data_IF_172907060299
#
_entry.id   IF_172907060299
#
_cell.length_a   1.000
_cell.length_b   1.000
_cell.length_c   1.000
_cell.angle_alpha   90.00
_cell.angle_beta   90.00
_cell.angle_gamma   90.00
#
_symmetry.space_group_name_H-M   'P 1'
#
loop_
_entity.id
_entity.type
_entity.pdbx_description
1 polymer ?
#
# COMPACT_ATOMS: atom_id res chain seq x y z
N UNK A 1 -12.65 -2.28 21.17
CA UNK A 1 -13.40 -3.24 22.06
C UNK A 1 -14.51 -2.97 22.08
N UNK A 2 -15.81 -3.25 22.41
CA UNK A 2 -17.49 -2.83 22.59
C UNK A 2 -17.60 -2.72 23.96
N UNK A 3 -17.30 -3.69 24.43
CA UNK A 3 -17.47 -3.95 26.22
C UNK A 3 -18.70 -4.55 26.23
N UNK A 4 -19.46 -4.26 27.49
CA UNK A 4 -20.46 -4.31 27.40
C UNK A 4 -21.48 -3.25 27.50
N UNK A 5 -21.10 -2.46 26.31
CA UNK A 5 -22.31 -1.07 26.24
C UNK A 5 -23.61 -2.07 25.24
N UNK A 6 -23.24 -1.95 24.05
CA UNK A 6 -24.57 -2.75 23.19
C UNK A 6 -25.57 -4.12 24.26
N UNK A 7 -24.39 -4.89 25.02
CA UNK A 7 -25.25 -5.98 25.61
C UNK A 7 -26.00 -5.68 26.81
N UNK A 8 -26.01 -4.22 27.06
CA UNK A 8 -26.63 -3.54 28.13
C UNK A 8 -27.86 -2.76 27.16
N UNK A 9 -27.66 -2.28 26.36
CA UNK A 9 -28.42 -1.34 25.12
C UNK A 9 -29.57 -2.10 24.47
N UNK A 10 -28.88 -3.80 24.43
CA UNK A 10 -30.20 -4.79 23.28
C UNK A 10 -30.56 -5.80 24.31
N UNK A 11 -30.25 -5.70 25.03
CA UNK A 11 -30.66 -6.68 26.04
C UNK A 11 -29.63 -8.15 26.12
N UNK A 12 -28.91 -8.02 25.66
CA UNK A 12 -27.96 -9.68 25.30
C UNK A 12 -27.35 -9.60 26.90
N UNK A 13 -28.07 -10.84 27.05
CA UNK A 13 -27.93 -11.63 28.36
C UNK A 13 -27.25 -13.15 28.37
N UNK A 14 -26.60 -13.64 28.84
CA UNK A 14 -25.96 -15.33 29.06
C UNK A 14 -26.27 -15.36 30.50
N UNK A 15 -26.23 -16.60 30.68
CA UNK A 15 -26.87 -17.32 32.27
C UNK A 15 -25.05 -18.06 32.02
N UNK A 16 -24.54 -18.41 33.63
CA UNK A 16 -23.35 -19.24 33.87
C UNK A 16 -23.97 -20.17 34.63
N UNK A 17 -23.39 -21.46 34.23
CA UNK A 17 -23.86 -22.61 35.02
C UNK A 17 -24.56 -22.67 36.53
N UNK A 18 -23.60 -21.48 37.12
CA UNK A 18 -24.52 -21.07 38.92
C UNK A 18 -25.83 -20.24 38.91
N UNK A 19 -26.35 -20.25 37.52
CA UNK A 19 -27.66 -19.37 37.25
C UNK A 19 -27.67 -17.76 37.15
N UNK A 20 -25.96 -17.58 37.73
CA UNK A 20 -25.87 -15.87 37.48
C UNK A 20 -25.91 -15.53 36.00
N UNK A 21 -26.97 -14.10 35.75
CA UNK A 21 -26.64 -13.48 34.44
C UNK A 21 -25.86 -12.35 34.28
N UNK A 22 -24.72 -12.53 33.26
CA UNK A 22 -23.81 -11.48 32.93
C UNK A 22 -24.39 -11.51 31.68
N UNK A 23 -24.07 -9.95 31.07
CA UNK A 23 -23.77 -9.37 30.11
C UNK A 23 -22.22 -9.73 28.85
N UNK A 24 -22.37 -10.73 27.71
CA UNK A 24 -20.78 -10.94 26.98
C UNK A 24 -20.32 -9.80 26.65
N UNK A 25 -18.93 -9.94 26.51
CA UNK A 25 -18.17 -9.00 26.34
C UNK A 25 -17.88 -8.95 24.41
N UNK A 26 -18.46 -7.45 23.77
CA UNK A 26 -18.28 -7.58 22.62
C UNK A 26 -17.48 -6.67 21.97
N UNK A 27 -16.85 -7.22 20.57
CA UNK A 27 -16.50 -6.38 19.32
C UNK A 27 -16.70 -6.34 18.33
N UNK A 28 -16.23 -5.31 17.41
CA UNK A 28 -17.13 -6.04 16.12
C UNK A 28 -15.62 -4.58 15.63
N UNK A 29 -15.18 -5.07 13.67
CA UNK A 29 -14.28 -4.67 12.94
C UNK A 29 -14.47 -4.66 11.84
N UNK A 30 -14.37 -4.03 10.63
CA UNK A 30 -14.40 -3.83 9.66
C UNK A 30 -13.66 -3.58 8.32
N UNK A 31 -13.24 -4.45 7.45
CA UNK A 31 -12.41 -3.97 6.39
C UNK A 31 -13.04 -3.38 4.99
N UNK A 32 -12.91 -2.50 3.73
CA UNK A 32 -13.79 -2.03 3.20
C UNK A 32 -12.92 -1.67 1.77
N UNK A 33 -13.47 -1.35 0.39
CA UNK A 33 -13.09 -1.25 -0.90
C UNK A 33 -11.73 0.02 -0.69
N UNK A 34 -11.80 0.72 0.47
CA UNK A 34 -10.79 1.67 0.87
C UNK A 34 -9.45 1.35 0.41
N UNK A 35 -9.08 0.05 1.12
CA UNK A 35 -7.97 -0.96 0.69
C UNK A 35 -7.48 -1.08 -0.38
N UNK A 36 -8.22 -1.11 -1.73
CA UNK A 36 -7.75 -0.36 -2.89
C UNK A 36 -7.00 0.57 -3.12
N UNK A 37 -7.90 1.71 -2.77
CA UNK A 37 -7.69 2.83 -3.29
C UNK A 37 -6.39 3.14 -2.49
N UNK A 38 -5.92 2.51 -1.28
CA UNK A 38 -4.79 2.90 -0.46
C UNK A 38 -3.63 1.93 -1.21
N UNK A 39 -3.30 0.89 -1.96
CA UNK A 39 -2.55 0.47 -2.50
C UNK A 39 -2.81 0.97 -3.95
N UNK A 40 -3.68 1.26 -5.09
CA UNK A 40 -2.98 1.82 -5.79
C UNK A 40 -2.39 3.48 -5.45
N UNK A 41 -2.88 4.25 -4.55
CA UNK A 41 -1.95 5.18 -4.77
C UNK A 41 -0.81 5.04 -3.82
N UNK A 42 -0.36 3.80 -2.97
CA UNK A 42 0.98 3.50 -2.26
C UNK A 42 1.78 3.24 -3.35
N UNK A 43 1.55 2.55 -4.73
CA UNK A 43 2.35 1.99 -5.68
C UNK A 43 2.54 2.56 -7.12
N UNK A 44 1.27 2.76 -7.46
CA UNK A 44 1.08 3.56 -8.79
C UNK A 44 1.93 4.88 -8.87
N UNK A 45 2.58 4.86 -10.48
CA UNK A 45 3.69 5.58 -10.62
C UNK A 45 3.23 6.09 -12.02
N UNK A 46 3.99 7.12 -12.64
CA UNK A 46 3.72 8.03 -13.90
C UNK A 46 2.79 7.24 -15.16
N UNK A 47 3.45 6.08 -14.76
CA UNK A 47 2.88 5.13 -15.71
C UNK A 47 1.71 4.21 -15.29
N UNK A 48 1.01 4.62 -14.51
CA UNK A 48 -0.19 3.76 -13.99
C UNK A 48 -0.27 2.99 -12.84
N UNK A 49 -0.30 1.90 -13.03
CA UNK A 49 -0.72 0.69 -11.49
C UNK A 49 0.10 0.24 -12.00
N UNK A 50 0.66 -0.55 -10.35
CA UNK A 50 1.27 -1.29 -10.23
C UNK A 50 0.80 -2.03 -9.13
N UNK A 51 0.49 -3.68 -9.85
CA UNK A 51 0.21 -4.35 -8.82
C UNK A 51 0.84 -5.33 -8.12
N UNK A 52 0.53 -5.29 -6.74
CA UNK A 52 1.16 -6.23 -5.72
C UNK A 52 0.42 -7.93 -6.63
N UNK A 53 1.76 -8.86 -6.91
CA UNK A 53 1.78 -9.87 -7.78
C UNK A 53 0.52 -10.64 -6.54
N UNK A 54 -0.02 -10.84 -5.61
CA UNK A 54 -0.65 -11.86 -4.80
C UNK A 54 -2.19 -10.86 -5.13
N UNK A 55 -2.34 -9.76 -5.43
CA UNK A 55 -3.96 -9.42 -6.05
C UNK A 55 -3.88 -9.23 -7.13
N UNK A 56 -2.71 -9.13 -8.42
CA UNK A 56 -3.17 -8.57 -9.80
C UNK A 56 -3.83 -10.07 -10.32
N UNK A 57 -5.08 -9.50 -11.23
CA UNK A 57 -5.90 -10.41 -11.58
C UNK A 57 -4.73 -10.98 -12.75
N UNK A 58 -3.89 -10.75 -13.59
CA UNK A 58 -3.18 -11.21 -14.33
C UNK A 58 -1.43 -10.52 -13.87
N UNK A 59 -0.67 -12.01 -13.56
CA UNK A 59 0.60 -11.60 -13.09
C UNK A 59 1.48 -11.70 -13.71
N UNK A 60 1.20 -12.49 -15.46
CA UNK A 60 2.64 -12.25 -16.44
C UNK A 60 1.66 -11.78 -17.84
N UNK A 61 1.96 -11.34 -18.25
CA UNK A 61 2.04 -10.91 -19.65
C UNK A 61 2.60 -11.29 -20.31
N UNK A 62 2.32 -12.26 -21.72
CA UNK A 62 3.23 -12.36 -22.85
C UNK A 62 2.88 -11.46 -24.11
N UNK A 63 4.11 -10.87 -24.76
CA UNK A 63 3.88 -10.03 -26.06
C UNK A 63 4.88 -10.60 -26.77
N UNK A 64 3.95 -11.71 -27.77
CA UNK A 64 4.95 -12.51 -28.92
C UNK A 64 5.38 -10.55 -29.37
N UNK A 65 6.39 -10.65 -29.72
CA UNK A 65 7.32 -9.77 -31.01
C UNK A 65 7.29 -10.73 -32.32
N UNK A 66 6.46 -10.35 -33.37
CA UNK A 66 6.36 -10.78 -34.62
C UNK A 66 7.59 -10.24 -35.19
N UNK A 67 7.90 -10.47 -36.22
CA UNK A 67 8.88 -10.31 -37.35
C UNK A 67 8.10 -10.38 -38.77
N UNK A 68 8.94 -9.92 -39.76
CA UNK A 68 8.86 -9.80 -41.37
C UNK A 68 7.69 -10.90 -41.74
N UNK A 69 7.75 -12.13 -41.60
CA UNK A 69 7.16 -13.71 -42.17
C UNK A 69 6.21 -13.86 -41.51
N UNK A 70 5.24 -14.19 -41.98
CA UNK A 70 4.09 -14.69 -41.41
C UNK A 70 4.04 -16.03 -40.77
N UNK A 71 4.86 -17.49 -41.63
CA UNK A 71 5.29 -18.49 -40.90
C UNK A 71 5.91 -17.90 -39.50
N UNK A 72 6.54 -17.59 -39.50
CA UNK A 72 7.61 -17.18 -38.08
C UNK A 72 6.74 -16.58 -37.07
N UNK A 73 5.37 -15.71 -37.25
CA UNK A 73 4.17 -15.59 -36.64
C UNK A 73 3.61 -16.36 -35.95
N UNK A 74 3.23 -17.77 -36.78
CA UNK A 74 2.60 -18.67 -35.80
C UNK A 74 3.35 -19.27 -35.06
N UNK A 75 4.74 -19.33 -35.39
CA UNK A 75 5.96 -19.84 -34.50
C UNK A 75 6.08 -19.28 -33.38
N UNK A 76 6.21 -18.16 -33.12
CA UNK A 76 5.76 -16.96 -32.31
C UNK A 76 4.83 -17.29 -31.04
N UNK A 77 3.43 -17.28 -31.94
CA UNK A 77 2.41 -17.28 -31.14
C UNK A 77 1.87 -18.78 -30.75
N UNK A 78 2.91 -20.22 -30.94
CA UNK A 78 2.50 -21.54 -30.42
C UNK A 78 3.20 -21.31 -29.18
N UNK A 79 4.46 -20.74 -29.53
CA UNK A 79 5.68 -20.32 -28.47
C UNK A 79 4.94 -19.70 -27.29
N UNK A 80 3.98 -18.90 -27.60
CA UNK A 80 3.67 -18.11 -26.16
C UNK A 80 2.36 -18.65 -25.94
N UNK A 81 2.03 -19.53 -26.55
CA UNK A 81 0.96 -20.84 -25.53
C UNK A 81 1.44 -21.76 -24.92
N UNK A 82 2.68 -22.04 -25.37
CA UNK A 82 3.49 -23.17 -24.90
C UNK A 82 3.85 -22.64 -22.86
N UNK A 83 4.36 -21.26 -23.38
CA UNK A 83 4.71 -20.73 -22.14
C UNK A 83 3.37 -20.82 -20.85
N UNK A 84 2.61 -20.25 -21.67
CA UNK A 84 1.11 -19.53 -21.05
C UNK A 84 0.36 -21.28 -20.24
N UNK A 85 1.14 -22.61 -21.31
CA UNK A 85 0.02 -23.51 -20.39
C UNK A 85 0.93 -24.12 -19.42
N UNK A 86 2.80 -23.63 -19.40
CA UNK A 86 3.82 -24.04 -18.22
C UNK A 86 3.63 -23.18 -17.31
N UNK A 87 3.33 -21.76 -17.18
CA UNK A 87 3.49 -21.31 -16.21
C UNK A 87 1.91 -21.46 -15.68
N UNK A 88 0.48 -21.75 -16.02
CA UNK A 88 -0.36 -21.87 -15.69
C UNK A 88 -0.41 -22.96 -14.90
N UNK A 89 0.27 -24.32 -15.46
CA UNK A 89 0.85 -25.51 -14.88
C UNK A 89 1.36 -25.19 -13.57
N UNK A 90 2.40 -24.03 -13.12
CA UNK A 90 2.67 -23.52 -11.71
C UNK A 90 2.29 -22.87 -10.64
N UNK A 91 0.87 -22.35 -11.34
CA UNK A 91 -0.05 -21.71 -10.48
C UNK A 91 0.06 -20.36 -10.72
N UNK A 92 0.69 -19.82 -11.75
CA UNK A 92 1.09 -18.45 -11.86
C UNK A 92 -0.41 -18.22 -12.79
N UNK A 93 -1.65 -16.88 -12.75
CA UNK A 93 -1.98 -16.51 -13.38
C UNK A 93 -1.10 -15.61 -14.93
N UNK A 94 -1.06 -16.40 -15.83
CA UNK A 94 -0.61 -15.66 -17.11
C UNK A 94 -1.70 -15.81 -18.29
N UNK A 95 -1.52 -14.55 -19.15
CA UNK A 95 -1.79 -14.56 -20.38
C UNK A 95 -1.30 -14.40 -21.60
N UNK A 96 -1.36 -14.29 -23.01
CA UNK A 96 -0.91 -14.05 -23.80
C UNK A 96 -1.70 -13.10 -25.03
N UNK A 97 -1.12 -11.57 -24.77
CA UNK A 97 -1.46 -10.96 -25.84
C UNK A 97 -0.97 -11.07 -27.50
N UNK A 98 -2.04 -12.04 -28.06
CA UNK A 98 -1.69 -12.20 -29.37
C UNK A 98 -2.73 -11.04 -30.24
N UNK A 99 -2.63 -9.73 -29.88
CA UNK A 99 -3.73 -9.33 -30.61
C UNK A 99 -2.89 -8.60 -32.05
N UNK A 100 -3.01 -8.91 -33.71
CA UNK A 100 -2.12 -8.66 -34.57
C UNK A 100 -2.04 -7.21 -34.74
N UNK A 101 -3.61 -6.40 -34.43
CA UNK A 101 -3.89 -5.16 -35.04
C UNK A 101 -2.72 -4.04 -33.90
N UNK A 102 -2.31 -4.15 -32.99
CA UNK A 102 -1.10 -2.94 -32.00
C UNK A 102 0.28 -3.58 -32.36
N UNK A 103 0.81 -2.57 -32.53
CA UNK A 103 2.38 -3.30 -31.98
C UNK A 103 3.22 -3.51 -30.67
N UNK A 104 4.06 -4.22 -30.23
CA UNK A 104 4.69 -4.31 -29.29
C UNK A 104 4.27 -3.78 -28.30
N UNK A 105 5.53 -2.29 -28.67
CA UNK A 105 5.22 -1.17 -27.90
C UNK A 105 3.81 -0.40 -27.15
N UNK A 106 2.64 -0.83 -28.33
CA UNK A 106 1.42 -0.27 -27.88
C UNK A 106 1.03 -1.23 -26.50
N UNK A 107 1.50 -2.12 -26.83
CA UNK A 107 1.51 -3.60 -25.64
C UNK A 107 1.65 -3.42 -24.72
N UNK A 108 3.23 -3.29 -24.78
CA UNK A 108 3.77 -2.96 -23.35
C UNK A 108 3.31 -1.66 -22.32
N UNK A 109 2.98 -0.48 -23.14
CA UNK A 109 2.48 0.92 -22.62
C UNK A 109 0.55 0.15 -21.68
N UNK A 110 -0.13 -0.36 -22.96
CA UNK A 110 -1.38 -1.03 -21.92
C UNK A 110 -1.17 -1.82 -21.38
N UNK A 111 -0.22 -2.88 -21.13
CA UNK A 111 0.01 -3.64 -19.95
C UNK A 111 0.58 -3.00 -18.82
N UNK A 112 1.63 -2.07 -18.68
CA UNK A 112 1.90 -1.17 -18.05
C UNK A 112 0.89 -0.58 -17.13
N UNK A 113 0.30 -0.10 -17.91
CA UNK A 113 -1.01 0.95 -17.52
C UNK A 113 -1.69 0.75 -16.82
N UNK A 114 -2.22 -1.01 -17.01
CA UNK A 114 -2.70 -2.09 -15.82
C UNK A 114 -2.53 -2.59 -14.53
N UNK A 115 -0.77 -2.16 -14.66
CA UNK A 115 0.23 -2.54 -13.81
C UNK A 115 0.39 -4.61 -13.75
N UNK A 116 0.65 -4.91 -14.87
CA UNK A 116 0.90 -6.45 -14.87
C UNK A 116 2.50 -6.12 -14.26
N UNK A 117 2.54 -7.13 -13.40
CA UNK A 117 3.77 -7.28 -12.82
C UNK A 117 4.89 -7.59 -13.52
N UNK A 118 4.57 -8.78 -13.95
CA UNK A 118 5.91 -9.17 -15.58
C UNK A 118 5.70 -8.97 -16.64
N UNK A 119 5.98 -8.36 -17.29
CA UNK A 119 5.86 -8.60 -19.10
C UNK A 119 7.12 -9.44 -19.68
N UNK A 120 6.67 -10.42 -20.23
CA UNK A 120 7.15 -11.16 -21.29
C UNK A 120 7.32 -11.00 -22.49
N UNK A 121 8.52 -10.93 -22.93
CA UNK A 121 8.85 -10.39 -24.37
C UNK A 121 9.60 -11.90 -25.27
N UNK A 122 8.76 -12.15 -26.33
CA UNK A 122 9.10 -13.57 -27.02
C UNK A 122 9.04 -12.80 -28.48
N UNK A 123 10.85 -12.85 -29.08
CA UNK A 123 10.80 -12.88 -30.42
C UNK A 123 11.58 -14.27 -30.66
N UNK A 124 12.30 -14.12 -32.16
CA UNK A 124 12.72 -14.76 -32.70
C UNK A 124 14.11 -15.37 -32.35
N UNK A 125 14.82 -14.57 -31.95
CA UNK A 125 15.99 -14.49 -30.92
C UNK A 125 16.03 -15.02 -29.46
N UNK A 126 15.15 -15.21 -29.28
CA UNK A 126 14.81 -15.55 -27.73
C UNK A 126 14.15 -17.47 -27.83
N UNK A 127 13.53 -17.27 -28.66
CA UNK A 127 13.25 -18.58 -29.08
C UNK A 127 14.73 -19.71 -29.92
N UNK A 128 15.30 -19.13 -30.24
CA UNK A 128 16.64 -19.53 -30.96
C UNK A 128 17.34 -19.59 -29.53
N UNK A 129 17.34 -18.94 -28.58
CA UNK A 129 18.21 -18.99 -27.61
C UNK A 129 17.28 -19.75 -26.49
N UNK A 130 16.42 -20.53 -26.94
CA UNK A 130 15.38 -21.12 -25.62
C UNK A 130 15.09 -20.40 -24.28
N UNK A 131 15.28 -19.10 -24.17
CA UNK A 131 14.47 -18.12 -23.51
C UNK A 131 13.56 -16.87 -22.97
N UNK A 132 13.54 -16.53 -22.38
CA UNK A 132 12.20 -15.29 -22.50
C UNK A 132 12.62 -13.68 -21.87
N UNK A 133 12.44 -12.83 -22.64
CA UNK A 133 13.16 -11.52 -21.91
C UNK A 133 12.02 -11.46 -20.82
N UNK A 134 12.20 -11.01 -19.78
CA UNK A 134 11.16 -11.12 -18.47
C UNK A 134 11.65 -9.48 -17.93
N UNK A 135 10.35 -8.72 -17.62
CA UNK A 135 10.50 -7.13 -17.71
C UNK A 135 9.73 -7.07 -16.46
N UNK A 136 10.13 -6.52 -15.34
CA UNK A 136 9.51 -6.06 -13.90
C UNK A 136 8.74 -4.68 -14.11
N UNK A 137 7.61 -4.41 -13.51
CA UNK A 137 6.89 -3.31 -13.59
C UNK A 137 6.79 -2.42 -12.30
N UNK A 138 7.41 -3.01 -11.51
CA UNK A 138 8.10 -2.07 -10.20
C UNK A 138 9.22 -0.88 -10.52
N UNK A 139 10.05 -1.73 -10.92
CA UNK A 139 11.09 -1.29 -11.72
C UNK A 139 11.90 -1.16 -12.84
N UNK A 140 10.96 -1.65 -13.66
CA UNK A 140 12.11 -1.93 -14.87
C UNK A 140 12.74 -2.95 -15.67
N UNK A 141 13.24 -3.42 -14.07
CA UNK A 141 14.37 -3.98 -14.44
C UNK A 141 14.26 -5.58 -15.48
N UNK A 142 14.90 -5.98 -15.62
CA UNK A 142 15.33 -6.62 -17.44
C UNK A 142 16.31 -8.36 -16.83
N UNK A 143 15.60 -9.20 -16.85
CA UNK A 143 16.60 -10.04 -16.97
C UNK A 143 16.09 -11.40 -17.87
N UNK A 144 17.38 -12.09 -18.87
CA UNK A 144 17.19 -13.24 -19.54
C UNK A 144 16.66 -14.67 -19.05
N UNK A 145 15.65 -15.53 -19.30
CA UNK A 145 15.60 -16.60 -18.33
C UNK A 145 15.58 -17.51 -18.68
N UNK A 146 16.12 -18.75 -19.07
CA UNK A 146 15.70 -20.03 -19.33
C UNK A 146 14.79 -20.33 -19.37
N UNK A 147 14.25 -21.08 -20.58
CA UNK A 147 12.79 -21.86 -20.83
C UNK A 147 12.63 -22.05 -19.61
N UNK A 148 13.39 -23.27 -19.14
CA UNK A 148 13.79 -24.38 -18.13
C UNK A 148 13.18 -24.44 -16.99
N UNK A 149 14.04 -22.96 -16.77
CA UNK A 149 13.54 -22.22 -15.12
C UNK A 149 12.55 -21.62 -15.02
N UNK A 150 11.46 -21.44 -16.14
CA UNK A 150 10.63 -20.50 -16.10
C UNK A 150 9.45 -20.50 -14.97
N UNK A 151 9.68 -22.35 -14.84
CA UNK A 151 8.81 -22.51 -13.68
C UNK A 151 9.00 -22.89 -12.31
N UNK A 152 9.80 -22.41 -11.85
CA UNK A 152 10.59 -22.15 -10.56
C UNK A 152 10.72 -20.89 -10.59
N UNK A 153 11.52 -19.67 -11.17
CA UNK A 153 12.14 -18.70 -11.35
C UNK A 153 10.94 -17.21 -11.33
N UNK A 154 9.92 -17.95 -11.46
CA UNK A 154 8.86 -17.28 -12.26
C UNK A 154 7.93 -16.61 -10.67
N UNK A 155 7.36 -17.96 -9.98
CA UNK A 155 6.91 -17.53 -8.89
C UNK A 155 7.69 -17.70 -7.91
N UNK A 156 8.68 -17.57 -7.91
CA UNK A 156 10.09 -17.20 -6.55
C UNK A 156 10.03 -15.26 -6.74
N UNK A 157 10.07 -14.90 -8.54
CA UNK A 157 10.42 -13.65 -8.76
C UNK A 157 8.94 -12.58 -8.27
N UNK A 158 7.88 -13.09 -8.21
CA UNK A 158 6.34 -12.12 -8.06
C UNK A 158 6.50 -12.63 -6.67
N UNK A 159 7.05 -13.15 -5.64
CA UNK A 159 7.21 -13.53 -4.18
C UNK A 159 8.22 -12.12 -3.84
N UNK A 160 9.45 -12.46 -4.89
CA UNK A 160 10.51 -11.28 -4.43
C UNK A 160 9.47 -9.98 -4.85
N UNK A 161 8.81 -9.76 -6.18
CA UNK A 161 8.36 -8.35 -6.10
C UNK A 161 7.52 -7.98 -4.71
N UNK A 162 6.65 -8.89 -4.72
CA UNK A 162 5.40 -8.60 -3.57
C UNK A 162 6.31 -8.09 -2.16
N UNK A 163 7.53 -8.36 -1.71
CA UNK A 163 8.59 -8.42 -0.66
C UNK A 163 8.86 -7.24 -0.99
N UNK A 164 9.50 -6.61 -2.03
CA UNK A 164 10.16 -6.22 -2.24
C UNK A 164 9.38 -4.50 -2.21
N UNK A 165 8.08 -4.72 -2.52
CA UNK A 165 7.12 -3.60 -2.67
C UNK A 165 6.80 -2.93 -1.50
N UNK A 166 6.61 -3.73 -0.56
CA UNK A 166 6.01 -3.81 1.34
C UNK A 166 7.52 -3.35 1.80
N UNK A 167 8.17 -3.84 1.58
CA UNK A 167 9.72 -3.04 2.05
C UNK A 167 10.02 -1.65 1.79
N UNK A 168 9.97 -1.30 0.10
CA UNK A 168 10.20 -0.21 -0.08
C UNK A 168 9.05 0.88 0.48
N UNK A 169 7.49 0.80 0.67
CA UNK A 169 6.44 1.60 1.16
C UNK A 169 7.21 1.80 3.01
N UNK A 170 7.18 0.48 3.43
CA UNK A 170 7.49 0.54 5.08
C UNK A 170 8.63 1.53 4.97
N UNK A 171 9.60 1.60 4.56
CA UNK A 171 10.61 2.27 4.28
C UNK A 171 9.92 3.61 4.22
N UNK A 172 9.56 4.02 3.30
CA UNK A 172 8.95 5.30 2.62
C UNK A 172 8.19 5.71 3.76
N UNK A 173 7.06 4.88 4.38
CA UNK A 173 6.17 5.97 5.62
C UNK A 173 6.90 5.83 6.46
N UNK A 174 7.67 5.07 7.08
CA UNK A 174 9.14 5.32 8.04
C UNK A 174 9.83 6.70 7.91
N UNK A 175 10.63 7.04 6.85
CA UNK A 175 11.33 8.16 6.61
C UNK A 175 10.37 9.56 6.76
N UNK A 176 8.81 9.37 7.05
CA UNK A 176 7.68 10.43 6.71
C UNK A 176 7.51 10.06 8.17
N UNK A 177 7.51 9.52 8.63
CA UNK A 177 7.13 9.39 10.62
C UNK A 177 8.53 10.43 11.31
N UNK A 178 8.19 11.95 11.76
CA UNK A 178 9.05 12.34 12.70
C UNK A 178 8.73 12.49 13.99
N UNK A 179 9.91 12.37 14.74
CA UNK A 179 9.62 12.26 16.64
C UNK A 179 9.18 13.83 16.38
N UNK A 180 8.61 14.42 17.56
CA UNK A 180 8.23 16.28 17.60
C UNK A 180 8.33 16.39 19.05
N UNK A 181 8.49 16.79 20.22
CA UNK A 181 8.33 17.05 21.28
C UNK A 181 8.44 18.60 21.61
N UNK A 182 8.33 19.35 20.94
CA UNK A 182 8.20 21.03 20.83
C UNK A 182 6.79 20.96 19.49
N UNK A 183 5.85 22.03 20.28
CA UNK A 183 4.89 22.93 19.06
C UNK A 183 5.49 23.10 18.04
N UNK A 184 6.47 23.84 17.85
CA UNK A 184 7.20 24.86 17.25
C UNK A 184 7.78 23.87 15.28
N UNK A 185 7.65 22.71 16.11
CA UNK A 185 8.14 22.22 14.96
C UNK A 185 7.17 20.96 14.41
N UNK A 186 6.11 20.93 15.30
CA UNK A 186 5.11 20.24 14.70
C UNK A 186 4.18 20.53 13.42
N UNK A 187 4.01 21.87 13.32
CA UNK A 187 3.36 22.37 12.12
C UNK A 187 4.33 22.16 11.08
N UNK A 188 5.60 23.01 10.99
CA UNK A 188 6.58 22.67 9.83
C UNK A 188 6.80 21.57 9.39
N UNK A 189 6.85 20.32 10.56
CA UNK A 189 6.74 18.81 10.19
C UNK A 189 5.76 18.12 9.27
N UNK A 190 4.51 18.93 9.76
CA UNK A 190 3.31 18.25 8.68
C UNK A 190 3.35 19.06 7.52
N UNK A 191 3.88 20.01 6.96
CA UNK A 191 4.17 21.31 5.74
C UNK A 191 4.78 20.02 5.26
N UNK A 192 6.04 19.22 5.50
CA UNK A 192 7.15 18.75 4.79
C UNK A 192 6.44 17.58 4.64
N UNK A 193 4.97 17.16 4.58
CA UNK A 193 4.19 15.88 4.02
C UNK A 193 5.02 15.08 4.86
N UNK A 194 5.18 14.81 6.26
CA UNK A 194 5.62 13.89 7.26
C UNK A 194 4.49 13.82 8.28
N UNK A 195 4.31 12.65 9.41
CA UNK A 195 3.20 12.34 10.21
C UNK A 195 4.08 12.90 11.51
N UNK A 196 3.35 13.55 12.34
CA UNK A 196 4.46 13.57 13.82
C UNK A 196 3.74 12.64 14.75
N UNK A 197 5.07 12.38 15.64
CA UNK A 197 4.70 11.20 16.55
C UNK A 197 4.60 12.07 17.96
N UNK A 198 4.08 12.03 18.85
CA UNK A 198 4.86 13.05 19.99
C UNK A 198 3.93 12.65 21.32
N UNK A 199 4.82 12.97 22.10
CA UNK A 199 4.63 12.86 23.51
C UNK A 199 3.29 13.38 23.95
N UNK A 200 1.74 13.22 24.35
CA UNK A 200 0.72 13.48 25.06
C UNK A 200 0.07 13.23 26.17
N UNK A 201 -0.73 13.94 26.65
CA UNK A 201 -1.18 14.08 28.12
C UNK A 201 -2.67 12.77 27.62
N UNK A 202 -2.87 12.68 26.86
CA UNK A 202 -4.28 11.80 26.45
C UNK A 202 -5.54 12.52 26.82
N UNK A 203 -5.88 13.85 26.97
CA UNK A 203 -6.90 14.26 27.17
C UNK A 203 -7.82 15.29 25.64
N UNK A 204 -8.97 15.27 25.61
CA UNK A 204 -9.48 15.49 24.39
C UNK A 204 -9.58 17.09 24.49
N UNK A 205 -9.40 18.21 25.62
CA UNK A 205 -9.59 18.94 25.42
C UNK A 205 -8.09 19.66 24.66
N UNK A 206 -7.16 19.05 25.11
CA UNK A 206 -5.46 18.98 24.40
C UNK A 206 -5.74 18.75 22.84
N UNK A 207 -6.16 17.52 22.77
CA UNK A 207 -6.35 17.04 21.11
C UNK A 207 -7.42 18.56 20.07
N UNK A 208 -8.68 19.06 20.59
CA UNK A 208 -9.11 19.68 20.05
C UNK A 208 -8.25 21.08 19.69
N UNK A 209 -7.04 21.70 21.04
CA UNK A 209 -6.60 22.46 21.04
C UNK A 209 -5.44 22.45 19.49
N UNK A 210 -4.67 21.39 19.09
CA UNK A 210 -4.11 20.51 18.85
C UNK A 210 -3.95 20.88 17.27
N UNK A 211 -5.95 20.39 16.81
CA UNK A 211 -6.86 20.65 15.86
C UNK A 211 -6.68 21.53 15.39
N UNK A 212 -7.34 22.90 16.07
CA UNK A 212 -7.57 24.44 16.20
C UNK A 212 -6.10 25.02 15.78
N UNK A 213 -5.25 24.67 16.45
CA UNK A 213 -4.31 25.76 16.17
C UNK A 213 -2.86 25.05 15.19
N UNK A 214 -3.09 23.75 14.80
CA UNK A 214 -2.95 23.36 14.07
C UNK A 214 -3.10 24.01 12.49
N UNK A 215 -4.15 23.97 12.24
CA UNK A 215 -5.37 24.53 11.36
C UNK A 215 -4.76 26.02 11.08
N UNK A 216 -5.02 26.73 12.00
CA UNK A 216 -4.79 28.01 11.73
C UNK A 216 -3.05 28.54 10.89
N UNK A 217 -2.24 27.39 11.91
CA UNK A 217 -0.92 27.98 11.88
C UNK A 217 -0.71 27.13 10.06
N UNK A 218 -1.12 26.44 9.77
CA UNK A 218 -1.15 25.93 8.42
C UNK A 218 -1.47 26.70 7.73
N UNK A 219 -3.03 27.44 7.54
CA UNK A 219 -3.40 28.05 6.50
C UNK A 219 -2.79 29.28 6.23
N UNK A 220 -2.28 29.74 7.86
CA UNK A 220 -0.92 30.92 7.86
C UNK A 220 -0.22 31.08 6.87
N UNK A 221 0.72 29.86 7.23
CA UNK A 221 1.77 29.41 6.14
C UNK A 221 1.79 29.40 4.99
N UNK A 222 0.31 28.28 4.53
CA UNK A 222 -0.19 28.87 3.15
C UNK A 222 -0.16 29.85 2.39
N UNK A 223 -0.63 31.45 3.29
CA UNK A 223 -0.79 32.49 3.00
C UNK A 223 -2.61 32.20 2.26
N UNK A 224 -2.90 31.13 3.30
CA UNK A 224 -4.50 31.34 2.96
C UNK A 224 -5.44 31.47 3.79
N UNK A 225 -6.59 31.98 3.91
CA UNK A 225 -7.55 32.45 4.60
C UNK A 225 -8.51 31.43 5.78
N UNK A 226 -8.93 30.20 4.25
CA UNK A 226 -9.38 29.32 4.45
C UNK A 226 -9.41 28.16 3.72
N UNK A 227 -9.80 26.84 3.74
CA UNK A 227 -9.17 25.51 2.77
C UNK A 227 -10.36 26.02 1.77
N UNK A 228 -10.03 25.61 0.46
CA UNK A 228 -10.39 25.54 -0.95
C UNK A 228 -11.56 24.09 -0.75
N UNK A 229 -13.03 24.57 -1.22
CA UNK A 229 -13.93 23.61 -0.99
C UNK A 229 -13.78 22.11 -1.19
N UNK A 230 -13.11 22.30 -2.37
CA UNK A 230 -12.26 20.72 -3.07
C UNK A 230 -11.18 20.23 -2.50
N UNK A 231 -10.62 20.66 -1.18
CA UNK A 231 -9.66 19.96 -0.40
C UNK A 231 -10.40 19.31 0.12
N UNK A 232 -8.61 17.69 -0.60
CA UNK A 232 -9.05 16.20 -0.24
C UNK A 232 -8.67 15.86 1.20
N UNK A 233 -8.04 16.58 1.82
CA UNK A 233 -7.89 16.61 3.28
C UNK A 233 -7.89 18.10 4.17
N UNK A 234 -7.90 18.07 5.21
CA UNK A 234 -7.94 19.08 5.75
C UNK A 234 -6.45 19.50 6.36
N UNK A 235 -6.30 20.74 6.45
CA UNK A 235 -5.18 21.62 6.92
C UNK A 235 -5.27 20.85 8.36
N UNK A 236 -5.86 20.79 9.07
CA UNK A 236 -6.18 20.06 10.77
C UNK A 236 -5.42 19.01 10.83
N UNK A 237 -4.36 18.84 11.74
CA UNK A 237 -3.83 17.58 11.95
C UNK A 237 -4.87 17.01 13.43
N UNK A 238 -5.14 15.37 13.44
CA UNK A 238 -6.02 14.57 14.22
C UNK A 238 -5.49 13.53 14.57
N UNK A 239 -5.40 13.13 15.68
CA UNK A 239 -4.68 11.67 15.91
C UNK A 239 -5.13 10.85 15.04
N UNK A 240 -4.28 10.36 14.73
CA UNK A 240 -4.43 8.94 13.83
C UNK A 240 -4.79 7.36 14.71
N UNK A 241 -2.98 7.25 15.86
CA UNK A 241 -3.42 6.49 16.90
C UNK A 241 -2.36 6.49 18.06
N UNK A 242 -2.60 5.75 18.95
CA UNK A 242 -1.48 5.58 19.94
C UNK A 242 -0.74 4.06 19.51
N UNK A 243 0.54 4.43 18.85
CA UNK A 243 0.64 3.27 18.40
C UNK A 243 1.76 2.34 19.60
N UNK A 244 0.89 1.48 19.28
CA UNK A 244 1.88 0.33 20.19
C UNK A 244 3.23 -0.18 21.04
N UNK A 245 3.92 -0.49 19.20
CA UNK A 245 5.28 -0.72 19.43
C UNK A 245 6.19 0.24 19.68
N UNK A 246 5.75 1.55 20.10
CA UNK A 246 6.59 2.75 20.23
C UNK A 246 6.35 3.21 21.86
N UNK A 247 4.93 2.47 21.90
CA UNK A 247 4.83 2.80 23.75
C UNK A 247 4.98 1.30 24.46
N UNK A 248 5.38 0.20 23.80
CA UNK A 248 5.74 -1.17 24.23
C UNK A 248 7.43 -1.09 24.44
N UNK A 249 8.07 -0.87 23.35
CA UNK A 249 9.36 -0.60 23.23
C UNK A 249 10.26 0.62 24.02
N UNK A 250 9.67 1.69 23.79
CA UNK A 250 9.88 3.25 24.11
C UNK A 250 8.78 3.81 25.14
N UNK A 251 8.42 3.48 26.02
CA UNK A 251 7.04 4.57 26.66
C UNK A 251 7.92 5.15 27.02
N UNK A 252 6.88 6.29 27.20
CA UNK A 252 7.28 8.11 28.12
C UNK A 252 7.84 7.87 29.25
N UNK A 253 8.40 9.00 29.67
CA UNK A 253 8.96 8.75 30.90
C UNK A 253 8.15 9.91 32.01
N UNK A 254 8.43 9.76 33.17
CA UNK A 254 7.74 10.69 34.08
C UNK A 254 8.22 12.35 33.65
N UNK A 255 9.18 12.35 33.25
CA UNK A 255 10.28 13.65 33.14
C UNK A 255 9.60 14.22 31.58
N UNK A 256 8.57 13.34 30.62
CA UNK A 256 8.51 13.51 29.29
C UNK A 256 7.31 14.59 29.68
N UNK A 257 7.13 15.53 28.91
CA UNK A 257 5.88 16.31 29.17
C UNK A 257 5.56 16.31 27.60
N UNK A 258 4.08 16.83 27.62
CA UNK A 258 3.11 16.76 26.54
C UNK A 258 3.56 17.75 25.75
N UNK A 259 3.39 17.64 24.80
CA UNK A 259 4.46 18.35 23.18
C UNK A 259 3.18 19.77 23.31
N UNK A 260 1.99 19.99 23.58
CA UNK A 260 1.17 21.26 23.84
C UNK A 260 0.82 21.89 25.00
N UNK A 261 0.52 21.04 25.99
CA UNK A 261 0.09 21.13 27.44
C UNK A 261 1.16 21.33 28.30
N UNK A 262 2.29 20.39 28.31
CA UNK A 262 3.70 20.86 29.35
C UNK A 262 2.92 19.81 30.31
N UNK A 263 1.89 19.43 30.78
CA UNK A 263 1.50 18.55 31.47
C UNK A 263 2.57 17.37 31.39
N UNK A 264 2.43 16.16 32.48
CA UNK A 264 3.16 15.18 32.16
C UNK A 264 2.42 14.39 30.95
N UNK A 265 3.18 13.53 30.24
CA UNK A 265 2.70 12.83 28.77
C UNK A 265 2.34 11.38 29.41
N UNK A 266 1.53 11.02 28.75
CA UNK A 266 1.27 9.58 29.27
C UNK A 266 1.18 8.61 28.02
N UNK A 267 1.45 8.87 27.08
CA UNK A 267 1.84 7.81 25.91
C UNK A 267 2.20 8.66 24.47
N UNK A 268 2.84 7.80 23.60
CA UNK A 268 3.16 8.66 22.20
C UNK A 268 2.08 8.36 21.45
N UNK A 269 1.55 9.74 20.63
CA UNK A 269 0.51 9.58 19.49
C UNK A 269 0.90 9.92 18.56
N UNK A 270 0.94 9.23 17.06
CA UNK A 270 0.62 9.68 15.86
C UNK A 270 -0.40 10.34 15.54
N UNK A 271 0.04 11.76 14.90
CA UNK A 271 -0.60 12.88 14.06
C UNK A 271 -0.02 12.86 13.05
N UNK A 272 -1.11 13.34 12.28
CA UNK A 272 -1.52 13.43 10.31
C UNK A 272 -2.69 14.60 10.51
N UNK A 273 -2.51 15.00 9.06
CA UNK A 273 -3.54 15.26 8.04
C UNK A 273 -4.42 14.08 7.67
N UNK A 274 -5.76 13.91 7.52
CA UNK A 274 -6.54 12.49 7.60
C UNK A 274 -7.52 12.93 5.80
N UNK A 275 -7.16 12.24 4.98
CA UNK A 275 -8.45 11.93 4.01
C UNK A 275 -10.06 11.89 4.91
#
# INVERSE_FOLDING_TARGET
>A
MLGQNFGKMFGITAEYEDGKKLIPWQNSWGFTTRSLGVMIMVHGDDKGLVLPPRVAPTQVIVVPIPFKNQDEVEEIFAKADEIVAKLSAAGVRIEADKRRVYTPGWKYNHWELKGVPLRFEVGPKDIAKKQVRVVRRDNGAKEDIPEAELATRIPALLEQIQQEMLERATAQRDSHIREVTDWKDFVPSLQDGCMALTPFCDEIEWEEIVKTKSREESLALMGLEDEAENTATSAAAKTLCIPYKKNDESPVTADTKCFISGKPAKCWVLWGRSY
#
